data_IF_230265228494
#
_entry.id   IF_230265228494
#
_cell.length_a   1.000
_cell.length_b   1.000
_cell.length_c   1.000
_cell.angle_alpha   90.00
_cell.angle_beta   90.00
_cell.angle_gamma   90.00
#
_symmetry.space_group_name_H-M   'P 1'
#
loop_
_entity.id
_entity.type
_entity.pdbx_description
1 polymer ?
#
# COMPACT_ATOMS: atom_id res chain seq x y z
N UNK A 1 40.60 3.96 -17.25
CA UNK A 1 38.86 4.82 -17.04
C UNK A 1 37.57 3.98 -17.43
N UNK A 2 37.10 3.51 -15.77
CA UNK A 2 35.88 2.89 -15.56
C UNK A 2 34.41 3.10 -16.33
N UNK A 3 33.78 1.99 -16.69
CA UNK A 3 32.25 2.32 -17.65
C UNK A 3 31.62 3.51 -17.17
N UNK A 4 31.47 4.06 -15.54
CA UNK A 4 30.90 4.79 -14.97
C UNK A 4 29.41 4.03 -14.77
N UNK A 5 28.14 4.81 -15.43
CA UNK A 5 27.12 4.75 -14.87
C UNK A 5 27.16 3.25 -15.50
N UNK A 6 27.28 3.40 -16.94
CA UNK A 6 27.35 1.78 -17.74
C UNK A 6 27.76 0.50 -17.31
N UNK A 7 28.67 0.49 -15.71
CA UNK A 7 28.90 -0.70 -14.90
C UNK A 7 27.83 -1.16 -13.75
N UNK A 8 26.96 -0.52 -13.80
CA UNK A 8 25.59 -0.34 -13.02
C UNK A 8 24.36 -1.07 -13.85
N UNK A 9 25.00 -1.09 -15.45
CA UNK A 9 23.73 -1.20 -16.20
C UNK A 9 23.86 -2.40 -16.56
N UNK A 10 25.24 -2.58 -17.35
CA UNK A 10 25.82 -4.51 -16.96
C UNK A 10 25.86 -4.83 -15.87
N UNK A 11 25.83 -4.74 -14.72
CA UNK A 11 26.09 -5.42 -13.55
C UNK A 11 24.17 -5.93 -13.32
N UNK A 12 23.58 -4.92 -13.88
CA UNK A 12 21.92 -5.27 -13.42
C UNK A 12 21.41 -6.29 -14.54
N UNK A 13 21.67 -6.42 -16.10
CA UNK A 13 21.69 -6.91 -16.88
C UNK A 13 22.11 -8.73 -16.91
N UNK A 14 24.02 -8.28 -16.42
CA UNK A 14 24.44 -9.42 -16.15
C UNK A 14 23.58 -10.08 -15.04
N UNK A 15 23.08 -9.93 -13.98
CA UNK A 15 22.69 -10.46 -12.72
C UNK A 15 21.09 -11.33 -13.41
N UNK A 16 20.56 -10.89 -14.26
CA UNK A 16 19.68 -10.97 -14.63
C UNK A 16 19.53 -12.27 -15.63
N UNK A 17 20.68 -11.86 -16.25
CA UNK A 17 21.06 -13.41 -17.11
C UNK A 17 21.58 -14.26 -16.31
N UNK A 18 22.44 -14.08 -15.76
CA UNK A 18 23.01 -15.25 -14.82
C UNK A 18 21.81 -15.90 -14.21
N UNK A 19 20.73 -15.38 -13.48
CA UNK A 19 19.67 -15.73 -12.82
C UNK A 19 18.83 -16.78 -13.59
N UNK A 20 18.59 -16.42 -14.90
CA UNK A 20 18.02 -16.53 -16.23
C UNK A 20 18.35 -18.28 -16.53
N UNK A 21 19.54 -18.28 -16.85
CA UNK A 21 20.49 -19.07 -17.19
C UNK A 21 20.45 -20.41 -15.97
N UNK A 22 20.87 -20.00 -15.07
CA UNK A 22 20.84 -20.85 -13.84
C UNK A 22 19.27 -21.28 -13.34
N UNK A 23 18.00 -20.64 -13.60
CA UNK A 23 17.13 -21.21 -14.19
C UNK A 23 16.75 -22.33 -14.90
N UNK A 24 17.32 -22.04 -16.59
CA UNK A 24 17.29 -23.08 -16.84
C UNK A 24 18.36 -24.35 -16.79
N UNK A 25 18.99 -24.41 -16.45
CA UNK A 25 20.09 -25.04 -15.53
C UNK A 25 19.33 -26.32 -14.86
N UNK A 26 18.99 -25.48 -13.48
CA UNK A 26 18.16 -26.27 -12.68
C UNK A 26 17.02 -27.08 -12.60
N UNK A 27 16.46 -26.41 -13.99
CA UNK A 27 14.88 -26.82 -14.53
C UNK A 27 15.07 -26.57 -15.92
N UNK A 28 15.55 -27.59 -16.96
CA UNK A 28 15.71 -27.60 -17.61
C UNK A 28 14.37 -27.59 -18.84
N UNK A 29 13.52 -26.58 -18.70
CA UNK A 29 12.40 -26.38 -19.55
C UNK A 29 12.63 -26.94 -20.81
N UNK A 30 12.06 -27.89 -21.42
CA UNK A 30 11.75 -28.92 -22.55
C UNK A 30 10.93 -27.96 -23.25
N UNK A 31 11.14 -26.76 -23.30
CA UNK A 31 9.94 -25.91 -24.50
C UNK A 31 9.77 -26.61 -25.65
N UNK A 32 8.53 -27.45 -25.70
CA UNK A 32 7.82 -27.92 -26.70
C UNK A 32 6.99 -26.94 -27.75
N UNK A 33 7.35 -26.06 -28.58
CA UNK A 33 6.41 -25.21 -29.13
C UNK A 33 4.89 -25.88 -29.55
N UNK A 34 4.18 -26.18 -28.90
CA UNK A 34 2.84 -26.54 -29.29
C UNK A 34 2.07 -24.78 -29.36
N UNK A 35 1.63 -25.13 -30.53
CA UNK A 35 0.76 -23.97 -31.19
C UNK A 35 -0.76 -23.89 -31.10
N UNK A 36 -1.16 -23.75 -30.06
CA UNK A 36 -2.26 -23.87 -30.08
C UNK A 36 -2.91 -22.31 -29.54
N UNK A 37 -3.11 -21.22 -30.99
CA UNK A 37 -3.57 -20.45 -30.96
C UNK A 37 -4.50 -19.99 -30.03
N UNK A 38 -6.08 -20.57 -29.38
CA UNK A 38 -6.85 -20.36 -28.30
C UNK A 38 -6.27 -20.44 -27.33
N UNK A 39 -5.15 -20.90 -26.73
CA UNK A 39 -4.55 -20.90 -25.53
C UNK A 39 -3.77 -19.59 -25.25
N UNK A 40 -2.94 -19.23 -26.52
CA UNK A 40 -2.15 -18.29 -26.58
C UNK A 40 -2.86 -16.73 -26.52
N UNK A 41 -4.01 -16.87 -27.19
CA UNK A 41 -5.03 -15.24 -27.40
C UNK A 41 -6.09 -15.22 -25.94
N UNK A 42 -5.76 -16.35 -25.06
CA UNK A 42 -6.57 -16.57 -23.57
C UNK A 42 -5.20 -15.47 -22.74
N UNK A 43 -4.01 -16.29 -22.78
CA UNK A 43 -2.95 -16.26 -22.39
C UNK A 43 -2.40 -14.45 -22.58
N UNK A 44 -2.30 -14.04 -23.12
CA UNK A 44 -2.61 -12.70 -24.25
C UNK A 44 -3.47 -11.59 -23.38
N UNK A 45 -4.43 -12.05 -23.59
CA UNK A 45 -5.76 -11.21 -23.04
C UNK A 45 -5.07 -11.06 -21.55
N UNK A 46 -5.40 -11.82 -20.65
CA UNK A 46 -4.45 -12.09 -19.35
C UNK A 46 -3.15 -11.22 -19.04
N UNK A 47 -2.55 -11.27 -19.78
CA UNK A 47 -1.27 -10.89 -19.60
C UNK A 47 -1.65 -9.07 -20.24
N UNK A 48 -1.98 -8.61 -21.33
CA UNK A 48 -2.28 -7.28 -21.63
C UNK A 48 -3.24 -6.82 -20.68
N UNK A 49 -4.28 -7.40 -20.32
CA UNK A 49 -5.17 -6.40 -18.73
C UNK A 49 -4.37 -6.14 -17.58
N UNK A 50 -3.28 -7.15 -17.75
CA UNK A 50 -2.69 -7.24 -16.23
C UNK A 50 -1.28 -5.46 -16.74
N UNK A 51 -0.95 -5.90 -17.55
CA UNK A 51 0.14 -4.99 -18.18
C UNK A 51 -0.42 -3.25 -18.20
N UNK A 52 -1.86 -3.52 -19.45
CA UNK A 52 -2.37 -2.09 -19.34
C UNK A 52 -3.22 -1.61 -18.06
N UNK A 53 -3.47 -2.24 -16.77
CA UNK A 53 -3.73 -2.23 -15.32
C UNK A 53 -2.47 -1.49 -14.76
N UNK A 54 -1.41 -2.18 -14.70
CA UNK A 54 -0.39 -1.55 -14.52
C UNK A 54 0.52 -0.45 -15.27
N UNK A 55 0.11 -0.05 -16.15
CA UNK A 55 0.77 1.15 -16.86
C UNK A 55 -0.39 2.13 -16.82
N UNK A 56 -1.66 2.15 -16.58
CA UNK A 56 -2.73 3.01 -16.13
C UNK A 56 -2.53 3.69 -14.45
N UNK A 57 -1.87 2.58 -13.52
CA UNK A 57 -1.64 2.36 -12.23
C UNK A 57 -0.41 3.38 -12.11
N UNK A 58 0.39 3.05 -12.93
CA UNK A 58 1.55 4.06 -13.49
C UNK A 58 1.20 5.70 -13.16
N UNK A 59 0.00 6.07 -14.17
CA UNK A 59 0.21 7.06 -14.65
C UNK A 59 -0.65 7.76 -13.76
N UNK A 60 -2.05 7.28 -13.09
CA UNK A 60 -2.66 8.20 -11.59
C UNK A 60 -2.28 7.75 -10.89
N UNK A 61 -1.18 7.38 -10.24
CA UNK A 61 0.11 7.17 -9.24
C UNK A 61 1.25 8.42 -9.10
N UNK A 62 1.28 8.83 -10.13
CA UNK A 62 2.79 10.03 -10.54
C UNK A 62 1.76 11.18 -10.83
N UNK A 63 0.91 11.43 -11.68
CA UNK A 63 0.09 12.32 -12.11
C UNK A 63 0.00 13.95 -11.13
N UNK A 64 -0.18 13.33 -9.98
CA UNK A 64 -0.14 14.22 -8.60
C UNK A 64 1.19 14.98 -8.85
N UNK A 65 2.58 14.40 -8.31
CA UNK A 65 4.08 14.92 -8.91
C UNK A 65 3.81 15.76 -9.98
N UNK A 66 3.88 15.72 -11.62
CA UNK A 66 3.34 16.03 -12.65
C UNK A 66 2.49 17.60 -12.52
N UNK A 67 1.58 17.14 -11.68
CA UNK A 67 0.28 18.43 -11.06
C UNK A 67 1.04 19.86 -10.91
N UNK A 68 1.97 18.86 -9.47
CA UNK A 68 2.57 20.12 -8.31
C UNK A 68 3.60 20.58 -8.73
N UNK A 69 4.54 19.70 -9.67
CA UNK A 69 5.18 20.53 -10.18
C UNK A 69 5.01 21.25 -10.95
N UNK A 70 4.32 21.50 -12.24
CA UNK A 70 4.28 22.70 -12.92
C UNK A 70 3.04 23.46 -12.73
N UNK A 71 2.03 23.42 -11.47
CA UNK A 71 0.94 24.50 -11.46
C UNK A 71 1.37 24.97 -10.10
N UNK A 72 1.59 24.28 -8.90
CA UNK A 72 2.29 24.91 -8.01
C UNK A 72 3.54 25.18 -7.45
N UNK A 73 5.05 24.31 -8.35
CA UNK A 73 5.96 24.90 -8.26
C UNK A 73 6.58 23.83 -7.35
N UNK A 74 8.38 24.06 -7.58
CA UNK A 74 9.34 23.20 -7.09
C UNK A 74 9.72 23.40 -5.53
N UNK A 75 9.65 24.08 -5.25
CA UNK A 75 9.59 24.26 -3.25
C UNK A 75 8.32 23.16 -2.87
N UNK A 76 6.49 23.58 -3.10
CA UNK A 76 6.14 22.52 -2.63
C UNK A 76 5.89 21.18 -3.08
N UNK A 77 6.64 21.06 -4.46
CA UNK A 77 6.94 19.66 -4.98
C UNK A 77 7.83 18.60 -4.00
N UNK A 78 8.65 19.59 -3.44
CA UNK A 78 9.38 18.79 -2.64
C UNK A 78 8.94 18.71 -1.31
N UNK A 79 8.07 19.43 -0.53
CA UNK A 79 7.45 19.26 0.28
C UNK A 79 6.43 18.00 0.66
N UNK A 80 5.57 18.23 -0.68
CA UNK A 80 5.07 16.85 -1.12
C UNK A 80 5.40 15.08 -1.10
N UNK A 81 6.35 15.61 -1.78
CA UNK A 81 7.31 14.28 -1.99
C UNK A 81 7.73 13.61 -0.96
N UNK A 82 8.04 14.58 0.07
CA UNK A 82 8.79 13.81 1.38
C UNK A 82 7.62 13.16 1.86
N UNK A 83 6.63 14.00 2.12
CA UNK A 83 5.42 13.75 2.67
C UNK A 83 4.66 12.63 2.78
N UNK A 84 4.72 12.57 1.27
CA UNK A 84 4.22 11.17 0.44
C UNK A 84 4.97 9.94 0.41
N UNK A 85 6.52 10.32 0.34
CA UNK A 85 7.21 9.26 0.63
C UNK A 85 7.43 8.63 2.10
N UNK A 86 7.31 9.46 2.98
CA UNK A 86 7.13 8.88 4.73
C UNK A 86 5.84 8.44 4.90
N UNK A 87 4.45 8.92 4.15
CA UNK A 87 3.46 8.05 4.67
C UNK A 87 3.71 6.95 3.79
N UNK A 88 3.93 6.63 2.44
CA UNK A 88 4.12 5.42 1.73
C UNK A 88 5.28 4.34 2.27
N UNK A 89 6.82 4.86 3.28
CA UNK A 89 7.03 4.00 3.86
C UNK A 89 6.73 2.48 4.44
N UNK A 90 5.54 2.48 5.52
CA UNK A 90 5.23 1.98 6.30
C UNK A 90 4.54 0.42 5.58
N UNK A 91 3.53 1.10 4.80
CA UNK A 91 2.96 0.14 3.35
C UNK A 91 4.08 0.37 2.29
N UNK A 92 5.03 0.24 1.62
CA UNK A 92 6.11 -0.54 0.71
C UNK A 92 6.27 -1.64 1.43
N UNK A 93 7.00 -1.15 3.00
CA UNK A 93 8.01 -2.26 3.30
C UNK A 93 7.05 -3.28 3.82
N UNK A 94 5.76 -3.45 4.42
CA UNK A 94 4.69 -4.75 4.60
C UNK A 94 4.26 -5.35 2.97
N UNK A 95 4.15 -4.42 2.07
CA UNK A 95 3.95 -5.08 0.95
C UNK A 95 5.18 -5.81 0.61
N UNK A 96 6.13 -5.76 0.69
CA UNK A 96 7.51 -6.57 0.40
C UNK A 96 7.33 -7.90 1.52
N UNK A 97 7.26 -7.70 2.87
CA UNK A 97 6.99 -8.73 3.26
C UNK A 97 5.52 -9.81 3.37
N UNK A 98 4.57 -9.08 2.97
CA UNK A 98 3.37 -10.03 2.15
C UNK A 98 3.60 -10.78 1.12
N UNK A 99 4.43 -10.32 0.50
CA UNK A 99 4.72 -11.04 -1.29
C UNK A 99 5.64 -12.31 -0.90
N UNK A 100 6.28 -12.14 -0.10
CA UNK A 100 7.13 -13.54 0.45
C UNK A 100 6.54 -14.40 1.25
N UNK A 101 5.40 -14.36 1.51
CA UNK A 101 4.30 -15.32 2.59
C UNK A 101 3.46 -15.54 1.83
N UNK A 102 2.63 -14.68 1.04
CA UNK A 102 1.38 -14.93 0.18
C UNK A 102 1.51 -15.57 -0.82
N UNK A 103 2.89 -15.84 -1.59
CA UNK A 103 2.86 -16.32 -2.87
C UNK A 103 2.88 -17.77 -3.22
N UNK A 104 3.32 -18.45 -1.93
CA UNK A 104 3.32 -19.51 -1.34
C UNK A 104 2.05 -19.97 -1.42
N UNK A 105 0.61 -19.60 -0.80
CA UNK A 105 -0.47 -19.71 -0.29
C UNK A 105 -1.57 -19.92 -1.83
N UNK A 106 -1.18 -18.42 -2.60
CA UNK A 106 -2.49 -18.46 -3.82
C UNK A 106 -2.07 -19.17 -5.03
N UNK A 107 -0.83 -20.05 -5.36
CA UNK A 107 -0.46 -20.52 -6.38
C UNK A 107 -1.03 -22.31 -6.05
N UNK A 108 -1.43 -22.71 -4.80
CA UNK A 108 -1.66 -24.08 -4.34
C UNK A 108 -3.04 -24.20 -4.44
N UNK A 109 -4.03 -23.39 -4.56
CA UNK A 109 -5.48 -23.12 -4.60
C UNK A 109 -6.38 -23.05 -5.80
N UNK A 110 -5.83 -23.10 -7.07
CA UNK A 110 -6.77 -22.61 -7.78
C UNK A 110 -7.67 -24.05 -8.04
N UNK A 111 -8.80 -23.27 -7.42
CA UNK A 111 -10.28 -24.03 -7.43
C UNK A 111 -11.18 -23.93 -6.38
N UNK A 112 -10.20 -23.61 -5.33
CA UNK A 112 -11.49 -23.74 -4.06
C UNK A 112 -11.37 -22.14 -3.26
N UNK A 113 -12.86 -21.65 -3.74
CA UNK A 113 -13.32 -20.31 -3.49
C UNK A 113 -13.42 -20.14 -2.22
N UNK A 114 -13.44 -21.01 -1.01
CA UNK A 114 -13.69 -20.40 0.70
C UNK A 114 -12.05 -20.27 0.95
N UNK A 115 -11.38 -21.30 0.33
CA UNK A 115 -10.09 -20.96 1.10
C UNK A 115 -9.71 -19.28 0.36
N UNK A 116 -9.33 -19.15 -0.84
CA UNK A 116 -9.18 -17.66 -1.70
C UNK A 116 -10.26 -16.56 -0.74
N UNK A 117 -11.08 -16.69 0.00
CA UNK A 117 -11.92 -15.59 0.43
C UNK A 117 -11.39 -15.69 2.17
N UNK A 118 -10.49 -16.70 2.34
CA UNK A 118 -10.06 -16.45 4.09
C UNK A 118 -9.05 -15.59 3.74
N UNK A 119 -8.09 -16.40 2.79
CA UNK A 119 -6.87 -15.69 2.60
C UNK A 119 -6.95 -14.36 2.33
N UNK A 120 -7.95 -14.12 1.97
CA UNK A 120 -7.52 -12.23 1.00
C UNK A 120 -8.46 -11.78 2.74
N UNK A 121 -9.42 -12.25 3.24
CA UNK A 121 -9.65 -11.51 4.92
C UNK A 121 -8.89 -11.37 5.65
N UNK A 122 -7.80 -12.57 5.99
CA UNK A 122 -7.26 -12.75 6.68
C UNK A 122 -5.73 -11.30 5.95
N UNK A 123 -5.64 -11.28 4.52
CA UNK A 123 -4.55 -10.44 4.30
C UNK A 123 -5.09 -8.89 4.92
N UNK A 124 -6.46 -8.80 4.55
CA UNK A 124 -6.74 -7.27 4.70
C UNK A 124 -6.70 -7.17 6.19
N UNK A 125 -7.00 -8.27 6.90
CA UNK A 125 -6.61 -7.94 8.62
C UNK A 125 -5.64 -8.02 8.89
N UNK A 126 -4.70 -8.51 8.68
CA UNK A 126 -3.04 -8.15 8.71
C UNK A 126 -2.45 -6.95 8.72
N UNK A 127 -2.95 -6.15 7.44
CA UNK A 127 -2.64 -5.07 6.77
C UNK A 127 -3.12 -4.16 7.75
N UNK A 128 -4.21 -3.95 7.74
CA UNK A 128 -5.53 -3.27 9.22
C UNK A 128 -4.15 -3.23 10.24
N UNK A 129 -3.89 -4.42 10.86
CA UNK A 129 -3.57 -4.62 11.85
C UNK A 129 -2.08 -4.43 12.45
N UNK A 130 -1.15 -3.73 10.83
CA UNK A 130 0.22 -3.45 10.80
C UNK A 130 0.32 -2.21 10.30
N UNK A 131 -0.69 -1.91 9.71
CA UNK A 131 -0.57 -0.42 8.86
C UNK A 131 -0.84 0.58 9.47
N UNK A 132 -2.83 0.07 9.87
CA UNK A 132 -2.91 1.51 10.92
C UNK A 132 -2.95 2.27 11.73
N UNK A 133 -2.05 1.46 13.46
CA UNK A 133 -1.28 1.78 14.11
C UNK A 133 -0.36 2.29 13.78
N UNK A 134 0.39 2.39 12.54
CA UNK A 134 1.83 3.11 12.09
C UNK A 134 1.21 4.63 11.73
N UNK A 135 0.29 4.16 10.71
CA UNK A 135 0.29 5.67 10.00
C UNK A 135 -0.53 6.45 10.85
N UNK A 136 -1.73 6.11 11.95
CA UNK A 136 -2.63 7.06 12.80
C UNK A 136 -1.73 7.64 13.86
N UNK A 137 -0.38 6.80 14.11
CA UNK A 137 0.84 7.24 15.28
C UNK A 137 1.32 8.38 14.28
N UNK A 138 2.04 8.08 13.17
CA UNK A 138 2.82 8.82 12.18
C UNK A 138 1.90 10.45 12.20
N UNK A 139 0.64 10.18 11.42
CA UNK A 139 -0.17 11.18 11.43
C UNK A 139 0.13 12.30 13.18
N UNK A 140 -0.57 11.52 14.43
CA UNK A 140 -0.85 12.28 15.83
C UNK A 140 0.87 13.00 16.12
N UNK A 141 2.15 12.27 15.69
CA UNK A 141 3.25 13.11 16.06
C UNK A 141 3.75 13.69 14.56
N UNK A 142 3.25 13.93 13.31
CA UNK A 142 3.78 14.33 12.41
C UNK A 142 4.62 15.74 12.46
N UNK A 143 4.24 16.28 13.32
CA UNK A 143 4.99 17.96 13.26
C UNK A 143 5.89 17.50 14.15
N UNK A 144 6.17 17.21 15.00
CA UNK A 144 7.35 16.38 16.03
C UNK A 144 8.50 15.90 14.82
N UNK A 145 8.05 15.00 14.32
CA UNK A 145 8.29 13.86 13.82
C UNK A 145 9.66 14.84 12.32
N UNK A 146 8.67 15.38 11.64
CA UNK A 146 9.05 16.52 10.92
C UNK A 146 10.52 17.59 10.84
N UNK A 147 9.94 17.96 12.31
CA UNK A 147 10.60 18.95 12.73
C UNK A 147 12.09 18.67 13.73
N UNK A 148 12.14 17.13 14.07
CA UNK A 148 13.52 16.53 14.80
C UNK A 148 14.07 15.45 13.73
N UNK A 149 13.20 15.15 13.01
CA UNK A 149 14.29 14.10 11.64
C UNK A 149 14.34 15.19 9.90
N UNK A 150 13.81 16.13 9.78
CA UNK A 150 14.20 16.99 8.82
C UNK A 150 14.51 18.53 9.11
N UNK A 151 14.42 19.02 9.93
CA UNK A 151 14.39 20.05 10.64
C UNK A 151 13.17 21.05 10.01
N UNK A 152 13.56 22.45 10.71
CA UNK A 152 12.28 23.52 10.72
C UNK A 152 11.84 24.02 9.03
N UNK A 153 12.84 23.93 8.08
CA UNK A 153 12.96 24.12 6.52
C UNK A 153 11.71 23.17 6.21
N UNK A 154 11.21 21.96 6.73
CA UNK A 154 10.66 21.36 6.38
C UNK A 154 9.36 21.36 6.99
N UNK A 155 8.85 21.88 8.03
CA UNK A 155 7.70 21.77 8.53
C UNK A 155 6.03 22.44 7.32
N UNK A 156 6.26 22.77 6.74
CA UNK A 156 5.43 22.92 5.84
C UNK A 156 5.01 21.24 5.32
N UNK A 157 5.52 20.58 5.22
CA UNK A 157 5.29 18.80 5.08
C UNK A 157 4.59 18.27 5.72
N UNK A 158 4.67 19.12 6.83
CA UNK A 158 4.15 18.05 8.32
C UNK A 158 2.78 18.24 7.90
N UNK A 159 1.82 19.18 7.79
CA UNK A 159 0.15 18.58 7.69
C UNK A 159 0.25 18.06 6.02
N UNK A 160 0.87 17.83 5.00
CA UNK A 160 0.39 17.30 4.22
C UNK A 160 0.68 15.69 4.61
N UNK A 161 2.03 15.62 5.75
CA UNK A 161 2.21 14.08 6.18
C UNK A 161 0.89 13.39 6.66
N UNK A 162 0.31 14.40 7.54
CA UNK A 162 -1.13 13.87 8.25
C UNK A 162 -2.10 13.70 7.32
N UNK A 163 -2.27 14.56 6.18
CA UNK A 163 -3.73 14.47 4.84
C UNK A 163 -3.20 12.77 4.36
N UNK A 164 -1.72 12.51 3.63
CA UNK A 164 -1.30 11.60 3.69
C UNK A 164 -1.09 10.54 4.11
N UNK A 165 -0.96 10.53 5.25
CA UNK A 165 -0.57 9.57 6.76
C UNK A 165 -2.39 8.79 6.57
N UNK A 166 -3.24 9.56 6.72
CA UNK A 166 -5.00 8.99 6.38
C UNK A 166 -5.04 8.64 5.43
N UNK A 167 -4.90 8.95 4.22
CA UNK A 167 -5.06 8.27 3.07
C UNK A 167 -4.84 7.49 2.56
N UNK A 168 -3.35 7.17 3.38
CA UNK A 168 -2.36 5.81 3.29
C UNK A 168 -2.97 4.18 3.96
N UNK A 169 -4.22 4.86 4.92
CA UNK A 169 -4.72 3.61 5.37
C UNK A 169 -5.72 3.23 4.60
N UNK A 170 -6.43 3.94 3.95
CA UNK A 170 -7.09 3.47 2.78
C UNK A 170 -6.34 2.62 1.43
N UNK A 171 -5.38 3.70 1.41
CA UNK A 171 -4.81 3.18 0.07
C UNK A 171 -3.69 1.46 0.49
N UNK A 172 -3.55 0.99 1.44
CA UNK A 172 -2.77 0.07 2.28
C UNK A 172 -3.79 -1.36 1.90
N UNK A 173 -5.53 -1.10 2.08
CA UNK A 173 -6.17 -2.01 2.40
C UNK A 173 -6.57 -2.17 0.53
N UNK A 174 -6.83 -0.74 -0.48
CA UNK A 174 -7.29 -0.87 -1.75
C UNK A 174 -6.50 -1.36 -2.36
N UNK A 175 -4.87 -1.63 -2.16
CA UNK A 175 -3.59 -2.23 -2.70
C UNK A 175 -4.11 -3.98 -2.88
N UNK A 176 -5.08 -4.62 -2.01
CA UNK A 176 -4.93 -5.39 -1.80
C UNK A 176 -5.67 -6.27 -2.53
N UNK A 177 -7.08 -5.47 -3.27
CA UNK A 177 -7.92 -5.99 -4.46
C UNK A 177 -7.51 -6.62 -5.65
N UNK A 178 -6.04 -6.22 -5.99
CA UNK A 178 -5.79 -6.16 -7.34
C UNK A 178 -4.75 -7.46 -7.56
N UNK A 179 -4.03 -7.64 -6.40
CA UNK A 179 -3.74 -9.20 -6.71
C UNK A 179 -4.61 -10.41 -6.45
N UNK A 180 -5.80 -10.32 -5.32
CA UNK A 180 -6.21 -11.53 -5.29
C UNK A 180 -7.26 -10.93 -6.65
N UNK A 181 -8.00 -10.11 -7.32
CA UNK A 181 -8.38 -10.19 -8.68
C UNK A 181 -7.95 -11.00 -9.68
N UNK A 182 -6.40 -10.61 -9.85
CA UNK A 182 -5.46 -11.08 -11.08
C UNK A 182 -5.53 -12.75 -10.23
N UNK A 183 -5.38 -13.29 -9.25
CA UNK A 183 -5.43 -14.36 -8.70
C UNK A 183 -6.64 -15.26 -9.17
N UNK A 184 -7.75 -14.66 -9.09
CA UNK A 184 -8.94 -15.31 -9.61
C UNK A 184 -9.47 -15.38 -11.67
N UNK A 185 -8.34 -14.76 -12.21
CA UNK A 185 -8.46 -14.22 -13.25
C UNK A 185 -9.46 -13.42 -13.62
N UNK A 186 -9.72 -12.35 -12.84
CA UNK A 186 -10.05 -11.06 -13.59
C UNK A 186 -9.37 -10.01 -13.58
N UNK A 187 -8.50 -9.64 -14.16
CA UNK A 187 -7.79 -8.75 -14.08
C UNK A 187 -8.64 -6.97 -15.30
N UNK A 188 -9.48 -7.34 -15.71
CA UNK A 188 -10.32 -6.72 -16.86
C UNK A 188 -10.49 -5.63 -15.73
N UNK A 189 -10.96 -6.15 -14.33
CA UNK A 189 -11.47 -5.37 -13.34
C UNK A 189 -10.28 -4.33 -12.90
N UNK A 190 -9.47 -4.58 -12.59
CA UNK A 190 -8.37 -3.59 -12.40
C UNK A 190 -8.30 -2.57 -13.41
N UNK A 191 -7.99 -3.33 -14.50
CA UNK A 191 -8.13 -2.07 -15.67
C UNK A 191 -9.05 -1.56 -15.73
N UNK A 192 -10.60 -1.54 -15.51
CA UNK A 192 -11.73 -0.59 -15.36
C UNK A 192 -11.47 0.62 -14.24
N UNK A 193 -10.62 -0.11 -13.49
CA UNK A 193 -10.46 0.87 -12.06
C UNK A 193 -9.60 1.32 -11.92
N UNK A 194 -8.58 0.83 -13.09
CA UNK A 194 -7.30 2.04 -13.24
C UNK A 194 -7.87 3.15 -14.49
N UNK A 195 -8.71 2.87 -15.19
CA UNK A 195 -9.21 3.73 -15.90
C UNK A 195 -9.89 5.31 -15.38
N UNK A 196 -10.79 4.44 -14.58
CA UNK A 196 -11.62 5.31 -13.56
C UNK A 196 -10.16 6.30 -13.05
N UNK A 197 -10.12 5.43 -12.11
CA UNK A 197 -8.70 6.49 -11.51
C UNK A 197 -7.81 7.62 -12.20
N UNK A 198 -7.42 7.11 -13.72
CA UNK A 198 -6.61 7.78 -14.62
C UNK A 198 -7.59 9.01 -15.40
N UNK A 199 -8.73 8.99 -15.93
CA UNK A 199 -9.86 9.88 -15.94
C UNK A 199 -9.79 10.85 -14.85
N UNK A 200 -10.21 10.16 -13.77
CA UNK A 200 -10.73 11.24 -12.46
C UNK A 200 -9.90 12.16 -11.45
N UNK A 201 -8.60 11.15 -11.49
CA UNK A 201 -7.68 12.03 -10.23
C UNK A 201 -6.77 12.78 -10.95
N UNK A 202 -6.33 12.63 -12.12
CA UNK A 202 -5.54 13.64 -12.67
C UNK A 202 -6.51 15.05 -12.90
N UNK A 203 -7.86 14.98 -13.01
CA UNK A 203 -8.55 16.35 -13.54
C UNK A 203 -9.00 16.99 -12.17
N UNK A 204 -8.89 16.03 -11.11
CA UNK A 204 -9.35 16.70 -9.81
C UNK A 204 -7.76 17.36 -9.47
N UNK A 205 -6.35 16.73 -9.64
CA UNK A 205 -5.43 17.35 -9.14
C UNK A 205 -5.22 18.47 -9.73
N UNK A 206 -5.29 18.80 -11.06
CA UNK A 206 -5.36 20.05 -11.56
C UNK A 206 -6.32 21.38 -11.51
N UNK A 207 -7.70 20.77 -10.90
CA UNK A 207 -8.51 22.10 -10.25
C UNK A 207 -8.13 22.37 -8.82
N UNK A 208 -7.78 21.19 -7.97
CA UNK A 208 -7.46 21.52 -6.81
C UNK A 208 -6.03 21.87 -6.40
N UNK A 209 -5.21 21.82 -7.50
CA UNK A 209 -3.56 22.47 -7.68
C UNK A 209 -3.73 23.83 -7.55
N UNK A 210 -5.02 24.91 -8.03
CA UNK A 210 -5.15 26.04 -7.99
C UNK A 210 -4.93 26.50 -6.55
N UNK A 211 -5.82 25.79 -5.91
CA UNK A 211 -5.55 26.25 -4.28
C UNK A 211 -4.87 26.09 -3.38
N UNK A 212 -3.38 25.46 -3.58
CA UNK A 212 -2.28 24.95 -2.96
C UNK A 212 -2.43 23.27 -3.09
N UNK A 213 -0.93 23.27 -2.48
CA UNK A 213 -0.37 22.21 -2.38
C UNK A 213 -1.33 20.95 -1.50
N UNK A 214 -2.15 21.52 -0.30
CA UNK A 214 -2.85 21.07 0.72
C UNK A 214 -3.97 20.47 0.06
N UNK A 215 -4.59 21.32 -1.18
CA UNK A 215 -5.79 20.85 -1.60
C UNK A 215 -5.27 19.42 -2.64
N UNK A 216 -4.33 19.11 -3.42
CA UNK A 216 -3.85 18.35 -3.74
C UNK A 216 -3.67 17.34 -3.06
N UNK A 217 -3.23 17.29 -2.02
CA UNK A 217 -2.97 16.01 -0.77
C UNK A 217 -4.55 15.81 -0.69
N UNK A 218 -5.51 16.52 -0.07
CA UNK A 218 -6.87 16.48 0.47
C UNK A 218 -7.78 15.37 -1.02
N UNK A 219 -7.28 15.47 -2.15
CA UNK A 219 -7.64 14.80 -3.28
C UNK A 219 -7.38 12.95 -2.73
N UNK A 220 -6.26 12.62 -2.47
CA UNK A 220 -6.56 11.45 -1.91
C UNK A 220 -7.22 11.21 -0.69
N UNK A 221 -7.79 12.04 0.31
CA UNK A 221 -8.28 11.69 1.25
C UNK A 221 -9.63 11.29 0.88
N UNK A 222 -10.24 12.58 -0.42
CA UNK A 222 -11.75 12.43 -0.20
C UNK A 222 -12.38 11.59 -1.60
N UNK A 223 -11.25 12.09 -2.82
CA UNK A 223 -11.55 11.48 -4.00
C UNK A 223 -11.51 9.82 -4.11
N UNK A 224 -9.96 9.97 -3.78
CA UNK A 224 -9.51 8.57 -3.16
C UNK A 224 -10.69 7.43 -3.10
N UNK A 225 -10.88 7.42 -1.85
CA UNK A 225 -11.75 6.65 -1.49
C UNK A 225 -13.32 6.55 -1.61
N UNK A 226 -13.76 7.38 -2.76
CA UNK A 226 -15.14 7.12 -3.25
C UNK A 226 -14.71 6.23 -4.73
N UNK A 227 -13.54 6.46 -5.05
CA UNK A 227 -13.00 5.32 -6.58
C UNK A 227 -12.95 4.24 -5.71
N UNK A 228 -12.08 4.15 -4.34
CA UNK A 228 -12.01 3.11 -4.40
C UNK A 228 -13.60 1.88 -4.30
N UNK A 229 -14.23 2.42 -3.80
CA UNK A 229 -15.49 1.70 -2.84
C UNK A 229 -15.56 1.38 -4.66
N UNK A 230 -15.18 1.29 -5.71
CA UNK A 230 -15.99 0.41 -6.83
C UNK A 230 -15.11 -0.77 -7.11
N UNK A 231 -13.75 -0.79 -6.76
CA UNK A 231 -12.80 -1.78 -6.59
C UNK A 231 -13.29 -2.88 -5.40
N UNK A 232 -13.25 -2.06 -4.21
CA UNK A 232 -14.18 -2.92 -3.00
C UNK A 232 -15.36 -4.00 -3.31
N UNK A 233 -16.35 -3.09 -4.24
CA UNK A 233 -17.18 -3.46 -4.24
C UNK A 233 -17.87 -4.93 -5.73
N UNK A 234 -16.38 -4.76 -6.59
CA UNK A 234 -16.49 -5.53 -7.37
C UNK A 234 -15.91 -6.65 -7.35
N UNK A 235 -14.42 -6.39 -5.85
CA UNK A 235 -13.89 -7.69 -5.51
C UNK A 235 -14.78 -8.54 -4.59
N UNK A 236 -15.34 -7.95 -3.43
CA UNK A 236 -16.54 -8.80 -2.86
C UNK A 236 -17.62 -9.51 -3.66
N UNK A 237 -18.10 -8.60 -4.93
CA UNK A 237 -18.89 -9.40 -5.46
C UNK A 237 -18.17 -10.89 -6.22
N UNK A 238 -17.23 -10.87 -6.77
CA UNK A 238 -16.41 -11.41 -7.37
C UNK A 238 -15.74 -12.86 -6.46
N UNK A 239 -15.78 -12.56 -5.12
CA UNK A 239 -15.23 -13.41 -3.83
C UNK A 239 -16.51 -14.03 -3.68
N UNK A 240 -17.59 -13.23 -3.92
CA UNK A 240 -19.08 -13.51 -3.01
C UNK A 240 -18.69 -13.57 -1.18
N UNK A 241 -17.98 -12.69 -1.11
CA UNK A 241 -17.95 -12.02 0.49
C UNK A 241 -19.29 -10.99 0.74
N UNK A 242 -19.71 -10.51 1.82
CA UNK A 242 -20.60 -9.68 2.08
C UNK A 242 -19.83 -8.30 3.08
N UNK A 243 -20.13 -7.59 2.68
CA UNK A 243 -19.77 -6.33 3.02
C UNK A 243 -19.43 -6.62 4.80
N UNK A 244 -20.43 -7.31 5.76
CA UNK A 244 -20.61 -7.18 6.83
C UNK A 244 -19.03 -8.25 7.04
N UNK A 245 -18.20 -9.17 6.53
CA UNK A 245 -17.03 -9.99 6.85
C UNK A 245 -16.37 -9.13 6.45
N UNK A 246 -16.18 -8.42 5.39
CA UNK A 246 -14.85 -7.12 5.18
C UNK A 246 -14.74 -5.77 6.23
N UNK A 247 -15.85 -5.39 6.74
CA UNK A 247 -16.32 -4.73 7.55
C UNK A 247 -15.50 -5.01 8.60
N UNK A 248 -15.84 -6.47 9.27
CA UNK A 248 -15.21 -7.10 10.55
C UNK A 248 -13.92 -7.22 10.30
N UNK A 249 -13.29 -7.92 9.21
CA UNK A 249 -12.24 -7.87 9.49
C UNK A 249 -10.72 -6.39 9.34
N UNK A 250 -11.58 -5.01 9.61
CA UNK A 250 -10.72 -3.89 9.02
C UNK A 250 -11.23 -3.44 10.82
N UNK A 251 -12.31 -3.42 10.80
CA UNK A 251 -13.31 -2.35 12.52
C UNK A 251 -12.46 -2.98 13.68
N UNK A 252 -12.53 -4.14 14.20
CA UNK A 252 -11.44 -4.15 15.58
C UNK A 252 -9.76 -3.54 15.36
N UNK A 253 -8.96 -3.81 14.46
CA UNK A 253 -8.02 -3.59 14.10
C UNK A 253 -8.30 -2.13 13.78
N UNK A 254 -9.10 -1.08 13.35
CA UNK A 254 -9.42 0.32 13.39
C UNK A 254 -9.58 1.22 14.53
N UNK A 255 -10.60 0.32 15.49
CA UNK A 255 -10.93 0.45 17.01
C UNK A 255 -9.64 0.60 17.70
N UNK A 256 -8.71 -0.69 17.77
CA UNK A 256 -7.45 -0.52 18.74
C UNK A 256 -6.56 0.24 18.02
N UNK A 257 -6.80 1.03 16.78
CA UNK A 257 -5.55 2.23 16.15
C UNK A 257 -6.33 3.13 16.99
N UNK A 258 -7.42 3.66 16.87
CA UNK A 258 -7.84 4.69 17.49
C UNK A 258 -7.85 4.82 18.75
N UNK A 259 -8.22 3.94 19.32
CA UNK A 259 -7.86 4.36 21.11
C UNK A 259 -6.71 4.90 21.65
N UNK A 260 -5.91 4.67 20.76
CA UNK A 260 -4.27 5.36 21.44
C UNK A 260 -4.16 6.53 21.44
N UNK A 261 -5.52 7.23 19.82
CA UNK A 261 -5.49 9.01 19.66
C UNK A 261 -5.49 9.92 21.02
N UNK A 262 -6.69 9.25 21.88
CA UNK A 262 -7.19 10.27 23.24
C UNK A 262 -6.01 9.81 23.97
N UNK A 263 -5.04 9.28 24.62
CA UNK A 263 -4.06 8.74 25.75
C UNK A 263 -2.77 9.78 24.72
N UNK A 264 -2.11 9.56 23.56
CA UNK A 264 -1.39 10.14 23.19
C UNK A 264 -1.61 11.65 22.88
N UNK A 265 -2.70 11.89 22.49
CA UNK A 265 -3.62 13.65 22.51
C UNK A 265 -3.17 14.10 24.16
N UNK A 266 -3.77 13.79 25.35
CA UNK A 266 -3.63 14.32 26.44
C UNK A 266 -2.21 14.45 26.81
N UNK A 267 -1.18 13.19 26.28
CA UNK A 267 -0.05 13.19 26.81
C UNK A 267 0.80 14.60 26.28
N UNK A 268 0.49 14.35 25.05
CA UNK A 268 1.27 15.76 24.36
C UNK A 268 0.52 16.91 24.56
N UNK A 269 -0.19 16.94 25.02
CA UNK A 269 -0.77 18.56 25.76
C UNK A 269 0.05 18.54 26.82
N UNK A 270 0.75 18.09 27.85
CA UNK A 270 1.26 18.00 28.62
C UNK A 270 3.00 18.33 28.63
N UNK A 271 3.30 17.61 27.90
CA UNK A 271 5.28 17.98 27.32
C UNK A 271 5.39 18.92 26.49
N UNK A 272 6.20 19.77 27.11
CA UNK A 272 6.58 20.09 26.31
C UNK A 272 7.56 20.15 25.09
N UNK A 273 8.43 19.55 25.92
CA UNK A 273 9.96 18.75 25.30
C UNK A 273 9.35 17.94 24.15
N UNK A 274 9.99 17.96 23.19
CA UNK A 274 9.46 17.38 21.57
C UNK A 274 9.92 16.23 21.42
N UNK A 275 11.31 16.03 22.31
CA UNK A 275 11.94 14.89 21.66
C UNK A 275 10.96 13.39 22.95
N UNK A 276 10.57 13.98 24.10
CA UNK A 276 10.23 13.49 25.03
C UNK A 276 8.90 13.00 24.58
N UNK A 277 7.78 14.07 23.85
CA UNK A 277 6.28 13.95 23.74
C UNK A 277 6.39 12.53 22.13
N UNK A 278 7.37 13.04 21.41
CA UNK A 278 7.84 11.89 20.14
C UNK A 278 7.84 10.92 20.59
N UNK A 279 8.91 10.49 21.65
CA UNK A 279 9.05 9.03 22.37
C UNK A 279 7.94 8.64 23.21
N UNK A 280 7.53 9.22 23.94
CA UNK A 280 6.06 8.99 24.99
C UNK A 280 5.32 8.57 23.93
N UNK A 281 4.82 9.50 23.13
CA UNK A 281 3.43 8.68 22.34
C UNK A 281 4.01 7.72 21.64
N UNK A 282 5.01 7.46 21.32
CA UNK A 282 5.42 6.23 20.59
C UNK A 282 5.31 5.17 21.40
N UNK A 283 5.64 5.42 22.81
CA UNK A 283 5.70 4.22 23.91
C UNK A 283 4.07 3.95 24.66
N UNK A 284 3.53 5.18 24.33
CA UNK A 284 2.15 5.27 24.61
C UNK A 284 1.17 4.35 23.88
N UNK A 285 1.40 4.49 22.41
CA UNK A 285 0.65 4.07 21.35
C UNK A 285 1.22 2.70 21.56
N UNK A 286 2.40 1.91 21.02
CA UNK A 286 2.70 0.89 21.13
C UNK A 286 1.79 -0.35 22.12
N UNK A 287 1.99 0.51 23.84
CA UNK A 287 1.32 0.23 24.81
C UNK A 287 0.08 -0.16 25.14
N UNK A 288 -1.04 0.97 24.76
CA UNK A 288 -2.45 0.81 24.11
C UNK A 288 -2.77 -0.25 23.44
N UNK A 289 -2.36 0.19 22.21
CA UNK A 289 -2.43 -0.27 20.98
C UNK A 289 -2.45 -2.38 21.30
N UNK A 290 -1.37 -2.77 21.80
CA UNK A 290 -1.04 -4.13 21.90
C UNK A 290 -2.41 -4.44 22.85
N UNK A 291 -2.43 -3.65 23.91
CA UNK A 291 -3.47 -4.10 25.06
C UNK A 291 -4.42 -4.45 23.95
N UNK A 292 -5.05 -2.84 23.75
CA UNK A 292 -6.79 -3.21 22.69
C UNK A 292 -6.56 -4.34 22.03
N UNK A 293 -5.22 -4.85 21.35
CA UNK A 293 -5.34 -6.08 20.24
C UNK A 293 -5.49 -7.05 20.62
N UNK A 294 -4.53 -7.52 22.05
CA UNK A 294 -4.90 -8.86 22.75
C UNK A 294 -6.16 -8.87 23.08
N UNK A 295 -7.13 -7.86 23.55
CA UNK A 295 -8.06 -8.47 24.52
C UNK A 295 -9.27 -8.55 23.15
N UNK A 296 -9.20 -7.91 21.80
CA UNK A 296 -10.46 -7.56 20.91
C UNK A 296 -10.05 -8.20 19.92
N UNK A 297 -8.45 -8.49 19.41
CA UNK A 297 -7.97 -8.80 17.68
C UNK A 297 -7.35 -10.19 18.60
N UNK A 298 -7.97 -11.35 19.16
CA UNK A 298 -7.24 -12.57 19.44
C UNK A 298 -6.54 -13.32 18.32
N UNK A 299 -7.51 -13.20 17.10
CA UNK A 299 -7.24 -13.95 15.74
C UNK A 299 -5.90 -13.87 15.20
N UNK A 300 -5.80 -11.54 15.20
CA UNK A 300 -5.21 -11.42 14.45
C UNK A 300 -3.54 -11.41 15.15
N UNK A 301 -3.53 -11.50 16.13
CA UNK A 301 -2.62 -11.86 17.39
C UNK A 301 -2.26 -13.34 17.21
N UNK A 302 -2.87 -13.95 16.85
CA UNK A 302 -2.46 -15.65 16.55
C UNK A 302 -1.73 -15.51 15.32
N UNK A 303 -2.71 -15.11 13.92
CA UNK A 303 -1.93 -15.02 13.11
C UNK A 303 -0.55 -14.37 12.65
N UNK A 304 -0.52 -13.04 13.43
CA UNK A 304 1.03 -12.30 13.25
C UNK A 304 2.05 -13.06 14.01
N UNK A 305 1.22 -13.82 15.16
CA UNK A 305 2.48 -15.08 15.74
C UNK A 305 2.78 -16.05 14.72
N UNK A 306 1.57 -16.70 14.20
CA UNK A 306 1.71 -17.83 13.48
C UNK A 306 2.82 -17.36 11.77
N UNK A 307 2.37 -15.99 11.30
CA UNK A 307 3.79 -15.36 10.31
C UNK A 307 4.89 -15.36 10.89
N UNK A 308 5.47 -14.69 12.41
CA UNK A 308 6.56 -14.63 12.58
C UNK A 308 7.32 -15.95 13.15
N UNK A 309 6.61 -17.13 13.15
CA UNK A 309 7.15 -18.38 13.55
C UNK A 309 7.47 -18.92 12.33
N UNK A 310 6.99 -18.92 10.67
CA UNK A 310 7.12 -19.17 10.30
C UNK A 310 8.84 -18.55 9.20
N UNK A 311 8.56 -17.29 9.57
CA UNK A 311 9.69 -16.67 9.64
C UNK A 311 11.27 -16.75 9.84
N UNK A 312 10.89 -17.56 10.62
CA UNK A 312 12.30 -17.66 11.90
C UNK A 312 12.97 -19.30 11.77
N UNK A 313 11.99 -19.99 10.82
CA UNK A 313 12.47 -20.89 10.22
C UNK A 313 12.93 -21.10 8.62
#
# INVERSE_FOLDING_TARGET
QGLGVWSLVLAYVSKEIVFTLLVFYVNPLRVKFLYSFEKIKNMLAFGSNVTLSRILWYLYSNVDYLVVGKFVGKIPLGYYSVAFQLSSLPISKLNQLIKEVAFSSYSFVQGDKTMIKAYFLKNIRLIAAIIFPVLIGLCLIADDFVMIALGEKWMPASFLLKILSIAGIIKSIASQHAPVLNAIGKPQINVKYAVLMTLIMPITFYYMSRYGIEWVAMCWLIVYPCLTLYIIFKTLRELELTLTEYIKAIIVPLFASLSMCIPIICFQSVVKNIELRMFGAFIIGAVVYSTVSIFFNKETVYEIKSALMLLRN
#
